data_IF_543358116485
#
_entry.id   IF_543358116485
#
_cell.length_a   1.000
_cell.length_b   1.000
_cell.length_c   1.000
_cell.angle_alpha   90.00
_cell.angle_beta   90.00
_cell.angle_gamma   90.00
#
_symmetry.space_group_name_H-M   'P 1'
#
loop_
_entity.id
_entity.type
_entity.pdbx_description
1 polymer ?
#
# COMPACT_ATOMS: atom_id res chain seq x y z
N UNK A 1 -2.77 1.22 40.22
CA UNK A 1 -3.36 1.42 39.04
C UNK A 1 -2.79 1.84 37.88
N UNK A 2 -2.75 1.31 36.95
CA UNK A 2 -1.81 1.43 36.17
C UNK A 2 -2.52 2.70 34.96
N UNK A 3 -2.17 3.39 34.21
CA UNK A 3 -2.91 4.44 33.76
C UNK A 3 -3.61 3.99 32.29
N UNK A 4 -3.40 3.07 32.00
CA UNK A 4 -4.19 2.42 31.13
C UNK A 4 -5.37 1.77 31.12
N UNK A 5 -5.00 0.85 32.78
CA UNK A 5 -6.23 0.40 33.15
C UNK A 5 -7.44 1.17 33.20
N UNK A 6 -6.80 2.21 34.71
CA UNK A 6 -7.80 3.68 34.43
C UNK A 6 -8.89 3.94 33.26
N UNK A 7 -7.99 4.26 32.23
CA UNK A 7 -8.47 4.88 31.27
C UNK A 7 -9.84 4.02 30.72
N UNK A 8 -9.07 2.66 30.10
CA UNK A 8 -10.54 1.62 29.89
C UNK A 8 -11.37 1.30 30.92
N UNK A 9 -11.15 1.26 32.33
CA UNK A 9 -12.55 1.06 33.28
C UNK A 9 -13.73 2.21 32.78
N UNK A 10 -12.84 3.59 32.90
CA UNK A 10 -13.58 4.91 32.88
C UNK A 10 -14.38 4.80 31.76
N UNK A 11 -13.85 4.48 30.40
CA UNK A 11 -14.57 4.36 29.26
C UNK A 11 -15.96 3.17 29.41
N UNK A 12 -15.76 2.45 29.74
CA UNK A 12 -16.65 1.53 30.00
C UNK A 12 -17.51 2.11 30.84
N UNK A 13 -17.32 2.70 31.95
CA UNK A 13 -18.43 2.98 32.80
C UNK A 13 -19.28 4.40 32.16
N UNK A 14 -18.56 5.02 31.39
CA UNK A 14 -19.26 5.91 30.52
C UNK A 14 -19.84 5.60 29.32
N UNK A 15 -19.42 4.75 28.65
CA UNK A 15 -20.46 4.12 27.71
C UNK A 15 -21.99 3.20 28.41
N UNK A 16 -21.52 2.13 29.12
CA UNK A 16 -22.81 1.65 30.21
C UNK A 16 -23.52 3.01 30.77
N UNK A 17 -23.22 4.57 31.03
CA UNK A 17 -24.16 5.01 32.13
C UNK A 17 -24.81 5.92 30.35
N UNK A 18 -24.12 6.04 29.63
CA UNK A 18 -24.80 6.67 28.29
C UNK A 18 -25.98 5.51 27.98
N UNK A 19 -25.64 4.22 27.83
CA UNK A 19 -26.64 3.29 27.35
C UNK A 19 -27.75 3.15 28.14
N UNK A 20 -27.56 3.37 29.57
CA UNK A 20 -28.48 3.56 30.27
C UNK A 20 -29.48 4.45 30.51
N UNK A 21 -28.96 5.83 30.24
CA UNK A 21 -29.59 7.32 30.30
C UNK A 21 -30.35 6.82 28.72
N UNK A 22 -29.64 6.43 27.54
CA UNK A 22 -30.31 6.54 26.50
C UNK A 22 -31.98 5.47 26.98
N UNK A 23 -31.70 4.11 27.38
CA UNK A 23 -32.84 3.41 27.53
C UNK A 23 -33.69 4.33 28.46
N UNK A 24 -33.68 4.99 30.01
CA UNK A 24 -34.14 5.61 30.64
C UNK A 24 -34.79 7.21 29.99
N UNK A 25 -34.34 7.34 28.85
CA UNK A 25 -34.89 8.53 28.49
C UNK A 25 -36.18 8.16 27.03
N UNK A 26 -36.49 7.04 27.39
CA UNK A 26 -37.97 6.53 26.02
C UNK A 26 -38.82 7.30 26.68
N UNK A 27 -38.93 8.14 27.91
CA UNK A 27 -39.94 8.59 28.33
C UNK A 27 -40.00 10.44 27.99
N UNK A 28 -38.73 10.95 27.52
CA UNK A 28 -38.43 11.78 27.70
C UNK A 28 -38.16 13.06 26.21
N UNK A 29 -37.98 14.49 26.12
CA UNK A 29 -37.98 14.57 24.44
C UNK A 29 -37.07 14.02 23.69
N UNK A 30 -37.50 13.80 22.37
CA UNK A 30 -36.65 13.31 21.36
C UNK A 30 -35.00 13.46 21.02
N UNK A 31 -35.13 14.90 21.60
CA UNK A 31 -33.80 15.38 21.59
C UNK A 31 -32.40 14.87 22.22
N UNK A 32 -32.57 14.48 23.92
CA UNK A 32 -32.06 14.01 24.79
C UNK A 32 -32.08 12.69 24.22
N UNK A 33 -32.59 11.65 23.58
CA UNK A 33 -32.64 10.07 22.97
C UNK A 33 -31.39 10.13 21.61
N UNK A 34 -31.73 11.16 21.01
CA UNK A 34 -30.78 11.44 19.88
C UNK A 34 -29.41 11.67 20.18
N UNK A 35 -29.29 12.77 21.10
CA UNK A 35 -28.13 12.56 21.82
C UNK A 35 -27.04 11.84 22.17
N UNK A 36 -28.18 10.89 23.50
CA UNK A 36 -27.21 9.60 23.94
C UNK A 36 -26.91 8.57 22.91
N UNK A 37 -27.75 8.71 21.68
CA UNK A 37 -27.46 7.45 20.81
C UNK A 37 -26.17 8.21 19.59
N UNK A 38 -25.90 9.08 19.94
CA UNK A 38 -24.98 9.65 19.03
C UNK A 38 -23.96 9.80 19.37
N UNK A 39 -23.74 10.14 21.17
CA UNK A 39 -22.79 9.83 21.96
C UNK A 39 -21.80 8.50 21.81
N UNK A 40 -23.08 7.63 22.12
CA UNK A 40 -22.92 6.26 22.20
C UNK A 40 -21.96 5.66 20.90
N UNK A 41 -22.74 5.90 19.89
CA UNK A 41 -21.59 5.98 18.26
C UNK A 41 -20.29 6.68 18.53
N UNK A 42 -20.48 7.85 19.06
CA UNK A 42 -19.29 8.03 18.83
C UNK A 42 -18.17 7.48 19.97
N UNK A 43 -18.66 7.07 20.95
CA UNK A 43 -17.52 6.20 21.71
C UNK A 43 -17.54 4.95 21.41
N UNK A 44 -18.22 4.28 20.77
CA UNK A 44 -17.96 2.84 20.02
C UNK A 44 -17.17 2.93 19.01
N UNK A 45 -17.20 4.42 18.20
CA UNK A 45 -15.93 4.45 17.34
C UNK A 45 -14.65 4.64 17.63
N UNK A 46 -14.69 5.20 18.25
CA UNK A 46 -13.44 5.62 19.23
C UNK A 46 -12.84 4.33 19.59
N UNK A 47 -13.58 3.66 20.25
CA UNK A 47 -13.42 2.09 20.58
C UNK A 47 -13.11 1.41 19.69
N UNK A 48 -13.56 1.51 18.56
CA UNK A 48 -13.02 0.48 17.30
C UNK A 48 -11.57 0.44 16.25
N UNK A 49 -11.59 2.30 16.68
CA UNK A 49 -10.46 2.70 16.35
C UNK A 49 -9.18 2.48 17.01
N UNK A 50 -9.08 2.32 18.23
CA UNK A 50 -8.45 1.52 19.13
C UNK A 50 -7.87 0.00 19.25
N UNK A 51 -8.78 -0.81 18.66
CA UNK A 51 -9.14 -2.03 18.93
C UNK A 51 -7.45 -2.66 18.15
N UNK A 52 -7.22 -3.69 17.94
CA UNK A 52 -6.31 -4.46 17.79
C UNK A 52 -6.88 -5.68 17.22
N UNK A 53 -6.22 -5.93 15.67
CA UNK A 53 -7.22 -7.07 14.80
C UNK A 53 -6.08 -7.52 14.52
N UNK A 54 -6.41 -8.79 14.46
CA UNK A 54 -5.82 -10.27 13.98
C UNK A 54 -5.65 -10.73 12.71
N UNK A 55 -6.51 -9.81 11.65
CA UNK A 55 -6.69 -10.24 10.71
C UNK A 55 -7.28 -8.80 9.81
N UNK A 56 -6.62 -8.06 8.61
CA UNK A 56 -7.51 -6.90 8.79
C UNK A 56 -6.80 -6.96 6.68
N UNK A 57 -8.22 -6.90 6.55
CA UNK A 57 -8.56 -7.45 4.53
C UNK A 57 -8.90 -5.86 4.50
N UNK A 58 -8.38 -5.22 3.17
CA UNK A 58 -8.68 -3.76 2.18
C UNK A 58 -8.51 -4.05 0.99
N UNK A 59 -8.90 -3.22 0.56
CA UNK A 59 -9.40 -2.38 -0.94
C UNK A 59 -9.13 -1.05 -0.67
N UNK A 60 -7.71 -0.61 -0.40
CA UNK A 60 -7.91 1.03 -0.17
C UNK A 60 -7.82 1.51 -1.07
N UNK A 61 -8.15 3.16 -1.40
CA UNK A 61 -8.59 3.99 -2.56
C UNK A 61 -6.90 4.45 -2.50
N UNK A 62 -6.88 4.74 -3.53
CA UNK A 62 -4.97 5.33 -3.78
C UNK A 62 -5.28 6.76 -5.04
N UNK A 63 -3.92 7.42 -4.61
CA UNK A 63 -3.85 8.93 -5.47
C UNK A 63 -3.45 9.90 -4.01
N UNK A 64 -3.67 10.96 -4.48
CA UNK A 64 -3.07 12.01 -3.53
C UNK A 64 -4.22 12.41 -2.38
N UNK A 65 -4.05 12.75 -0.96
CA UNK A 65 -4.73 13.34 -0.69
C UNK A 65 -5.71 14.29 -0.38
N UNK A 66 -7.16 14.36 -0.50
CA UNK A 66 -7.66 15.76 -0.62
C UNK A 66 -6.96 16.78 0.05
N UNK A 67 -7.09 18.01 -0.48
CA UNK A 67 -6.88 19.27 0.05
C UNK A 67 -7.04 19.48 1.64
N UNK A 68 -8.43 18.91 2.13
CA UNK A 68 -8.75 19.59 3.17
C UNK A 68 -8.15 18.29 4.67
N UNK A 69 -7.68 16.96 3.85
CA UNK A 69 -6.96 16.10 4.50
C UNK A 69 -5.51 16.04 4.39
N UNK A 70 -5.15 16.63 3.73
CA UNK A 70 -3.32 16.45 3.11
C UNK A 70 -2.61 17.20 4.55
N UNK A 71 -3.57 17.83 5.26
CA UNK A 71 -2.21 18.64 6.52
C UNK A 71 -2.47 17.52 7.68
N UNK A 72 -3.78 16.96 7.63
CA UNK A 72 -4.08 15.45 8.45
C UNK A 72 -2.25 14.72 8.33
N UNK A 73 -2.57 14.31 7.20
CA UNK A 73 -1.79 13.09 6.29
C UNK A 73 -0.31 13.42 6.65
N UNK A 74 -0.09 14.58 6.24
CA UNK A 74 1.16 15.21 6.10
C UNK A 74 1.94 15.17 7.83
N UNK A 75 1.30 15.38 8.55
CA UNK A 75 1.53 15.40 9.98
C UNK A 75 1.95 14.23 10.78
N UNK A 76 0.72 13.78 10.34
CA UNK A 76 0.52 11.86 10.97
C UNK A 76 1.55 10.80 10.37
N UNK A 77 1.32 10.57 8.66
CA UNK A 77 2.10 9.47 8.20
C UNK A 77 3.17 10.37 7.23
N UNK A 78 3.65 10.91 7.49
CA UNK A 78 5.01 11.61 7.20
C UNK A 78 5.97 10.67 6.47
N UNK A 79 5.87 9.27 6.76
CA UNK A 79 7.29 8.42 6.30
C UNK A 79 5.98 8.13 4.47
N UNK A 80 4.51 7.95 5.12
CA UNK A 80 3.88 7.37 3.53
C UNK A 80 2.94 8.43 3.28
N UNK A 81 3.36 9.82 3.56
CA UNK A 81 2.63 10.96 2.76
C UNK A 81 2.59 11.40 1.44
N UNK A 82 2.97 10.34 0.68
CA UNK A 82 3.38 10.09 -1.03
C UNK A 82 1.93 9.86 -2.03
N UNK A 83 1.12 8.77 -1.21
CA UNK A 83 0.28 8.33 -1.51
C UNK A 83 -0.78 7.84 0.01
N UNK A 84 -2.07 7.81 -0.49
CA UNK A 84 -3.50 7.83 0.26
C UNK A 84 -3.12 6.22 0.39
N UNK A 85 -2.72 5.22 -0.44
CA UNK A 85 -2.78 4.03 -0.52
C UNK A 85 -1.73 3.47 0.70
N UNK A 86 -0.29 4.38 0.13
CA UNK A 86 0.74 3.89 1.65
C UNK A 86 0.18 4.52 3.21
N UNK A 87 -0.58 5.34 2.84
CA UNK A 87 -0.96 5.71 4.56
C UNK A 87 -1.75 4.47 5.22
N UNK A 88 -2.80 3.88 4.38
CA UNK A 88 -3.56 3.35 4.91
C UNK A 88 -2.74 1.80 5.33
N UNK A 89 -1.69 0.97 4.50
CA UNK A 89 -0.96 0.13 4.69
C UNK A 89 -0.53 0.85 5.78
N UNK A 90 0.10 1.52 6.10
CA UNK A 90 0.95 2.16 7.51
C UNK A 90 -0.41 1.61 8.96
N UNK A 91 -1.33 2.85 8.74
CA UNK A 91 -2.35 2.42 9.91
C UNK A 91 -2.42 0.85 10.03
N UNK A 92 -3.01 0.36 8.89
CA UNK A 92 -3.25 -1.14 8.88
C UNK A 92 -2.42 -2.09 9.66
N UNK A 93 -1.04 -1.73 9.27
CA UNK A 93 0.07 -2.44 9.93
C UNK A 93 -0.02 -1.99 11.57
N UNK A 94 -0.31 -0.62 11.85
CA UNK A 94 -0.09 0.12 13.42
C UNK A 94 -1.48 -0.95 14.05
N UNK A 95 -2.45 -0.85 13.39
CA UNK A 95 -3.80 -1.69 14.21
C UNK A 95 -3.99 -2.74 13.99
N UNK A 96 -2.42 -3.57 13.55
CA UNK A 96 -3.05 -5.24 13.30
C UNK A 96 -1.76 -5.72 14.76
N UNK A 97 -2.70 -6.91 15.39
CA UNK A 97 -1.93 -7.51 16.35
C UNK A 97 -0.25 -7.52 16.40
N UNK A 98 0.74 -8.47 17.02
CA UNK A 98 1.82 -8.96 16.80
C UNK A 98 2.06 -10.16 15.73
N UNK A 99 0.97 -11.06 15.76
CA UNK A 99 1.14 -12.11 15.19
C UNK A 99 -0.17 -12.22 14.26
N UNK A 100 -0.49 -10.88 13.75
CA UNK A 100 -1.89 -10.68 12.78
C UNK A 100 -1.14 -10.39 11.46
N UNK A 101 -2.35 -10.19 10.33
CA UNK A 101 -2.03 -10.58 9.20
C UNK A 101 -2.75 -9.42 8.54
N UNK A 102 -2.31 -8.04 7.38
CA UNK A 102 -3.02 -7.54 6.63
C UNK A 102 -3.12 -7.87 5.37
N UNK A 103 -4.08 -8.40 4.62
CA UNK A 103 -4.11 -8.92 3.16
C UNK A 103 -4.84 -7.35 2.55
N UNK A 104 -4.33 -6.97 1.62
CA UNK A 104 -4.32 -5.94 0.40
C UNK A 104 -4.33 -6.56 -0.87
N UNK A 105 -5.52 -5.77 -1.69
CA UNK A 105 -5.30 -5.77 -3.18
C UNK A 105 -5.21 -4.10 -3.28
N UNK A 106 -4.04 -3.79 -4.29
CA UNK A 106 -3.63 -2.74 -4.49
C UNK A 106 -3.11 -2.15 -5.67
N UNK A 107 -3.10 -0.87 -6.38
CA UNK A 107 -2.25 -0.57 -7.47
C UNK A 107 -0.59 -1.65 -6.87
N UNK A 108 -0.43 -2.31 -8.27
CA UNK A 108 1.10 -2.57 -8.15
C UNK A 108 2.47 -1.56 -8.09
N UNK A 109 1.72 -0.24 -8.78
CA UNK A 109 2.98 0.80 -8.15
C UNK A 109 3.37 0.86 -6.95
N UNK A 110 3.10 0.01 -5.75
CA UNK A 110 3.53 0.30 -4.38
C UNK A 110 4.87 -0.84 -4.26
N UNK A 111 4.94 -1.62 -5.42
CA UNK A 111 6.05 -2.43 -5.01
C UNK A 111 7.59 -1.58 -5.67
N UNK A 112 7.76 -0.67 -6.61
CA UNK A 112 8.44 -0.06 -7.37
C UNK A 112 8.56 1.65 -7.28
N UNK A 113 7.09 2.40 -7.98
CA UNK A 113 6.94 3.73 -7.89
C UNK A 113 8.19 4.50 -7.00
N UNK A 114 9.09 5.09 -7.52
CA UNK A 114 9.92 5.87 -6.53
C UNK A 114 8.86 7.13 -5.48
N UNK A 115 7.90 7.51 -5.99
CA UNK A 115 7.07 8.44 -4.61
C UNK A 115 6.39 7.63 -3.55
N UNK A 116 6.55 6.13 -3.43
CA UNK A 116 6.56 5.68 -2.63
C UNK A 116 7.15 4.23 -1.83
N UNK A 117 8.33 5.19 -2.04
CA UNK A 117 9.52 4.14 -1.50
C UNK A 117 9.76 4.99 -0.17
N UNK A 118 9.34 5.71 0.66
CA UNK A 118 8.80 5.39 2.25
C UNK A 118 8.41 4.72 2.58
N UNK A 119 6.97 4.13 1.38
CA UNK A 119 6.61 2.95 2.10
C UNK A 119 7.65 1.51 2.10
N UNK A 120 8.42 1.35 1.15
CA UNK A 120 9.14 0.36 1.28
C UNK A 120 9.90 0.42 2.11
N UNK A 121 10.60 1.46 2.48
CA UNK A 121 12.22 2.23 3.20
C UNK A 121 11.80 1.84 4.34
N UNK A 122 10.46 2.28 4.91
CA UNK A 122 10.31 3.01 6.51
C UNK A 122 9.20 2.52 6.96
N UNK A 123 8.64 2.05 6.73
CA UNK A 123 6.94 0.86 6.46
C UNK A 123 7.84 -0.95 6.91
N UNK A 124 7.37 -1.20 5.12
CA UNK A 124 7.68 -2.42 4.92
C UNK A 124 8.97 -2.99 5.00
N UNK A 125 9.91 -2.28 5.22
CA UNK A 125 11.07 -2.63 5.90
C UNK A 125 11.84 -2.32 7.28
N UNK A 126 11.06 -2.05 8.21
CA UNK A 126 10.87 -1.79 9.45
C UNK A 126 9.95 -2.50 10.26
N UNK A 127 8.87 -2.25 10.29
CA UNK A 127 8.16 -2.54 10.94
C UNK A 127 7.28 -3.61 10.57
N UNK A 128 7.18 -4.16 9.23
CA UNK A 128 6.30 -5.09 8.92
C UNK A 128 6.85 -6.25 7.77
N UNK A 129 6.83 -6.51 6.85
CA UNK A 129 7.13 -6.76 5.57
C UNK A 129 6.24 -8.09 4.75
N UNK A 130 6.28 -7.77 3.43
CA UNK A 130 5.60 -8.40 2.47
C UNK A 130 5.71 -10.65 2.98
N UNK A 131 4.78 -10.87 3.27
CA UNK A 131 4.79 -12.39 3.15
C UNK A 131 4.79 -13.11 1.67
N UNK A 132 3.34 -12.77 0.78
CA UNK A 132 3.09 -13.29 -0.14
C UNK A 132 2.42 -12.18 -1.06
N UNK A 133 3.04 -12.44 -2.26
CA UNK A 133 2.57 -11.23 -3.11
C UNK A 133 2.20 -12.09 -4.33
N UNK A 134 1.45 -11.81 -4.81
CA UNK A 134 -0.02 -12.20 -6.39
C UNK A 134 0.83 -10.70 -7.11
N UNK A 135 1.61 -10.81 -8.10
CA UNK A 135 1.55 -9.44 -9.02
C UNK A 135 0.74 -10.16 -10.45
N UNK A 136 -0.23 -9.15 -9.98
CA UNK A 136 -1.73 -9.52 -10.81
C UNK A 136 -1.48 -8.66 -12.20
N UNK A 137 -1.30 -7.53 -12.33
CA UNK A 137 -0.87 -6.25 -13.56
C UNK A 137 -2.07 -6.13 -13.71
N UNK A 138 -2.21 -5.99 -14.75
CA UNK A 138 -3.93 -5.46 -15.92
C UNK A 138 -5.02 -6.07 -15.74
N UNK A 139 -6.20 -6.00 -16.09
CA UNK A 139 -7.83 -6.83 -15.98
C UNK A 139 -8.74 -7.18 -14.93
N UNK A 140 -7.78 -7.21 -14.08
CA UNK A 140 -8.17 -7.14 -12.56
C UNK A 140 -9.40 -5.84 -11.73
N UNK A 141 -10.45 -6.54 -11.01
CA UNK A 141 -11.21 -5.43 -10.59
C UNK A 141 -12.12 -4.22 -11.53
N UNK A 142 -11.80 -5.18 -12.63
CA UNK A 142 -12.33 -3.54 -13.99
C UNK A 142 -11.66 -2.46 -13.27
N UNK A 143 -10.26 -2.04 -13.05
CA UNK A 143 -9.74 -0.90 -13.23
C UNK A 143 -8.59 -1.14 -13.94
N UNK A 144 -8.85 0.44 -14.41
CA UNK A 144 -7.66 0.65 -15.63
C UNK A 144 -6.12 1.12 -14.87
N UNK A 145 -5.98 -0.04 -13.55
CA UNK A 145 -4.86 0.51 -13.05
C UNK A 145 -4.27 -1.15 -12.59
N UNK A 146 -2.83 -1.55 -12.99
CA UNK A 146 -2.21 -2.52 -13.03
C UNK A 146 -2.81 -2.62 -11.04
N UNK A 147 -3.00 -4.42 -11.04
CA UNK A 147 -2.82 -4.46 -9.47
C UNK A 147 -1.91 -5.51 -8.76
N UNK A 148 -1.61 -5.56 -7.89
CA UNK A 148 -1.35 -6.56 -7.30
C UNK A 148 -1.94 -7.07 -5.91
N UNK A 149 -2.14 -8.25 -5.19
CA UNK A 149 -2.37 -8.59 -4.02
C UNK A 149 -1.89 -9.56 -3.23
N UNK A 150 -1.57 -8.64 -2.07
CA UNK A 150 -0.83 -9.50 -0.94
C UNK A 150 -1.29 -9.75 0.27
N UNK A 151 -0.06 -10.33 0.97
CA UNK A 151 -0.28 -10.45 2.44
C UNK A 151 0.97 -9.67 3.51
N UNK A 152 1.15 -9.46 4.31
CA UNK A 152 1.67 -8.34 4.98
C UNK A 152 1.34 -8.87 6.97
N UNK A 153 2.77 -9.24 7.29
CA UNK A 153 3.22 -9.15 8.74
C UNK A 153 4.48 -8.66 9.63
N UNK A 154 4.45 -8.81 10.47
CA UNK A 154 5.38 -8.35 11.44
C UNK A 154 6.71 -8.75 11.62
N UNK A 155 6.30 -10.26 11.36
CA UNK A 155 7.56 -11.59 11.18
C UNK A 155 7.14 -11.94 10.16
N UNK A 156 8.36 -12.17 9.20
CA UNK A 156 8.17 -12.84 7.96
C UNK A 156 10.26 -12.77 7.67
N UNK A 157 10.42 -13.95 6.98
CA UNK A 157 11.92 -14.20 7.06
C UNK A 157 12.55 -14.51 5.82
N UNK A 158 11.14 -14.37 4.90
CA UNK A 158 11.17 -14.61 3.14
C UNK A 158 10.21 -14.27 2.83
N UNK A 159 9.87 -13.84 1.99
CA UNK A 159 8.88 -13.19 0.71
C UNK A 159 8.28 -14.34 -0.49
N UNK A 160 7.09 -14.79 -0.98
CA UNK A 160 6.85 -15.32 -1.63
C UNK A 160 6.45 -14.21 -2.82
N UNK A 161 6.84 -14.22 -3.84
CA UNK A 161 5.89 -13.41 -4.94
C UNK A 161 5.68 -14.48 -6.18
N UNK A 162 4.66 -14.31 -6.57
CA UNK A 162 3.95 -15.03 -7.69
C UNK A 162 3.60 -14.12 -8.90
N UNK A 163 4.58 -14.11 -9.88
CA UNK A 163 4.24 -13.15 -11.65
C UNK A 163 3.39 -13.28 -12.32
N UNK A 164 1.85 -12.92 -11.89
CA UNK A 164 0.93 -13.05 -12.96
C UNK A 164 0.51 -12.15 -14.52
N UNK A 165 1.10 -11.23 -13.91
CA UNK A 165 1.00 -10.14 -14.83
C UNK A 165 0.23 -10.52 -16.18
N UNK A 166 1.29 -11.05 -17.06
CA UNK A 166 1.13 -12.10 -18.47
C UNK A 166 0.43 -13.24 -18.68
N UNK A 167 -0.72 -13.44 -17.42
CA UNK A 167 -1.33 -14.69 -17.61
C UNK A 167 -2.96 -13.90 -17.93
N UNK A 168 -3.57 -14.90 -18.86
CA UNK A 168 -4.72 -14.28 -19.13
C UNK A 168 -5.92 -14.71 -18.26
N UNK A 169 -5.69 -16.44 -17.93
CA UNK A 169 -6.52 -16.69 -16.61
C UNK A 169 -5.60 -16.44 -15.21
N UNK A 170 -6.06 -15.64 -15.09
CA UNK A 170 -5.47 -14.87 -13.29
C UNK A 170 -6.45 -15.70 -12.40
N UNK A 171 -7.34 -15.95 -12.30
CA UNK A 171 -8.04 -16.21 -11.64
C UNK A 171 -8.37 -17.82 -11.23
N UNK A 172 -8.26 -18.65 -12.64
CA UNK A 172 -7.62 -19.98 -12.05
C UNK A 172 -5.54 -20.05 -11.48
N UNK A 173 -4.87 -19.09 -12.16
CA UNK A 173 -3.82 -19.52 -11.62
C UNK A 173 -3.83 -19.22 -9.46
N UNK A 174 -4.89 -18.17 -9.47
CA UNK A 174 -4.94 -18.05 -8.00
C UNK A 174 -5.32 -19.07 -7.58
N UNK A 175 -6.37 -19.92 -7.87
CA UNK A 175 -7.18 -20.88 -7.23
C UNK A 175 -6.44 -22.12 -7.50
N UNK A 176 -5.09 -22.26 -8.02
CA UNK A 176 -4.29 -23.27 -8.34
C UNK A 176 -2.89 -22.99 -7.01
N UNK A 177 -2.59 -22.05 -6.77
CA UNK A 177 -1.90 -20.95 -5.61
C UNK A 177 -2.58 -21.50 -4.54
N UNK A 178 -3.66 -21.43 -4.25
CA UNK A 178 -4.15 -21.35 -2.84
C UNK A 178 -5.02 -22.97 -2.37
N UNK A 179 -4.41 -23.57 -3.72
CA UNK A 179 -4.60 -24.81 -3.08
C UNK A 179 -3.06 -25.95 -3.13
N UNK A 180 -2.00 -24.97 -2.68
CA UNK A 180 -0.66 -25.21 -3.28
C UNK A 180 0.12 -25.83 -4.39
N UNK A 181 -0.30 -25.42 -5.50
CA UNK A 181 0.10 -26.27 -6.45
C UNK A 181 0.85 -24.83 -6.61
N UNK A 182 2.18 -25.53 -7.33
CA UNK A 182 3.29 -25.44 -8.16
C UNK A 182 3.18 -24.64 -9.41
N UNK A 183 2.78 -23.08 -10.03
CA UNK A 183 2.97 -22.98 -11.04
C UNK A 183 4.71 -22.58 -11.29
N UNK A 184 5.43 -23.50 -12.28
CA UNK A 184 6.68 -22.80 -12.80
C UNK A 184 6.75 -21.84 -13.21
N UNK A 185 8.09 -21.47 -13.27
CA UNK A 185 8.55 -20.23 -13.58
C UNK A 185 7.36 -18.99 -13.03
N UNK A 186 6.43 -18.94 -12.40
CA UNK A 186 5.60 -17.52 -11.71
C UNK A 186 6.39 -17.26 -10.26
N UNK A 187 7.16 -18.23 -9.71
CA UNK A 187 6.98 -18.37 -8.22
C UNK A 187 8.73 -17.65 -8.24
N UNK A 188 8.84 -16.63 -6.82
CA UNK A 188 9.71 -15.71 -6.29
C UNK A 188 10.09 -16.11 -5.25
N UNK A 189 10.59 -16.60 -4.10
CA UNK A 189 11.38 -16.61 -2.86
C UNK A 189 12.65 -15.72 -2.75
N UNK A 190 12.58 -14.75 -1.75
CA UNK A 190 13.37 -13.72 -1.89
C UNK A 190 12.98 -13.08 -0.65
N UNK A 191 14.56 -13.02 0.09
CA UNK A 191 14.35 -12.11 1.07
C UNK A 191 14.65 -10.93 1.68
N UNK A 192 13.49 -10.05 1.60
CA UNK A 192 13.20 -9.05 1.50
C UNK A 192 14.26 -7.92 1.98
N UNK A 193 14.85 -8.02 2.70
CA UNK A 193 16.16 -7.29 3.11
C UNK A 193 16.95 -7.16 1.52
N UNK A 194 16.97 -7.93 0.68
CA UNK A 194 17.67 -7.95 -0.35
C UNK A 194 17.39 -6.31 -1.59
N UNK A 195 16.22 -6.22 -1.41
CA UNK A 195 15.45 -5.05 -2.04
C UNK A 195 16.39 -3.96 -1.56
N UNK A 196 16.80 -3.45 -0.40
CA UNK A 196 17.30 -2.53 0.40
C UNK A 196 18.49 -2.02 0.18
N UNK A 197 19.15 -2.93 -1.09
CA UNK A 197 20.37 -2.75 -1.33
C UNK A 197 20.53 -1.45 -2.45
N UNK A 198 18.96 -1.22 -3.43
CA UNK A 198 18.35 -0.74 -4.13
C UNK A 198 18.33 0.87 -3.75
N UNK A 199 18.58 1.89 -4.92
CA UNK A 199 17.81 3.04 -3.83
C UNK A 199 16.62 2.46 -4.80
N UNK A 200 15.33 3.63 -3.04
CA UNK A 200 13.86 3.40 -3.14
C UNK A 200 13.34 1.89 -3.03
N UNK A 201 14.33 1.03 -2.63
CA UNK A 201 13.77 -0.32 -2.63
C UNK A 201 13.01 -1.03 -3.14
N UNK A 202 12.76 -0.74 -4.90
CA UNK A 202 11.96 -1.34 -5.28
C UNK A 202 12.12 -3.49 -5.34
N UNK A 203 10.97 -3.54 -5.67
CA UNK A 203 10.85 -4.94 -5.18
C UNK A 203 10.77 -6.17 -6.27
N UNK A 204 12.06 -5.51 -6.77
CA UNK A 204 12.24 -6.47 -8.38
C UNK A 204 12.55 -7.98 -8.10
N UNK A 205 11.41 -8.47 -7.63
CA UNK A 205 11.43 -9.90 -6.95
C UNK A 205 11.94 -11.14 -8.12
N UNK A 206 11.52 -10.55 -9.37
CA UNK A 206 12.15 -11.20 -10.69
C UNK A 206 13.49 -11.16 -11.47
N UNK A 207 14.68 -10.53 -11.20
CA UNK A 207 15.83 -9.90 -10.99
C UNK A 207 16.43 -10.90 -10.43
N UNK A 208 17.30 -11.33 -11.11
CA UNK A 208 18.81 -12.30 -10.62
C UNK A 208 19.29 -11.51 -9.87
N UNK A 209 19.83 -12.18 -8.39
CA UNK A 209 20.79 -11.91 -7.53
C UNK A 209 22.17 -10.83 -8.14
N UNK A 210 22.47 -11.44 -8.91
CA UNK A 210 23.91 -10.65 -9.96
C UNK A 210 23.60 -9.36 -10.62
N UNK A 211 22.43 -9.55 -11.35
CA UNK A 211 21.59 -8.26 -11.47
C UNK A 211 21.50 -6.95 -10.56
N UNK A 212 20.94 -7.44 -9.55
CA UNK A 212 20.93 -6.53 -8.56
C UNK A 212 21.86 -6.25 -7.80
N UNK A 213 23.25 -7.08 -8.09
CA UNK A 213 24.36 -6.91 -7.56
C UNK A 213 25.07 -5.52 -8.20
N UNK A 214 24.92 -6.07 -9.23
CA UNK A 214 25.33 -5.04 -10.41
C UNK A 214 24.72 -3.40 -10.71
N UNK A 215 23.55 -3.35 -10.65
CA UNK A 215 22.67 -2.02 -10.55
C UNK A 215 23.15 -1.90 -8.86
N UNK A 216 23.44 -2.00 -7.99
CA UNK A 216 23.78 -1.53 -6.18
C UNK A 216 24.84 -0.44 -6.83
N UNK A 217 25.53 -1.11 -7.84
CA UNK A 217 26.77 -0.01 -7.53
C UNK A 217 26.92 1.32 -7.94
N UNK A 218 28.18 2.33 -8.01
CA UNK A 218 27.64 3.50 -8.40
C UNK A 218 27.51 3.87 -9.95
N UNK A 219 26.36 4.60 -10.15
CA UNK A 219 25.84 4.66 -11.89
C UNK A 219 27.48 5.13 -12.13
N UNK A 220 26.93 5.41 -13.72
CA UNK A 220 28.10 5.87 -15.22
C UNK A 220 27.82 7.08 -14.94
N UNK A 221 26.70 7.64 -14.13
CA UNK A 221 26.55 9.23 -14.08
C UNK A 221 27.05 9.70 -12.71
N UNK A 222 27.40 10.88 -12.22
CA UNK A 222 28.28 11.70 -13.48
C UNK A 222 29.49 11.38 -13.32
N UNK A 223 29.75 10.12 -12.94
CA UNK A 223 31.47 9.94 -13.28
C UNK A 223 32.26 9.60 -14.72
N UNK A 224 31.45 8.95 -15.43
CA UNK A 224 31.68 8.29 -16.84
C UNK A 224 31.04 8.88 -18.00
N UNK A 225 29.67 9.34 -17.43
CA UNK A 225 28.61 9.42 -18.98
C UNK A 225 27.75 10.71 -18.15
N UNK A 226 27.46 11.44 -19.16
CA UNK A 226 26.07 12.22 -18.97
C UNK A 226 25.09 12.06 -19.67
N UNK A 227 23.64 11.60 -19.09
CA UNK A 227 22.70 10.87 -19.58
C UNK A 227 22.13 12.41 -19.79
N UNK A 228 21.54 12.78 -21.32
CA UNK A 228 20.42 13.90 -21.74
C UNK A 228 19.16 13.41 -22.53
N UNK A 229 18.46 13.70 -22.03
CA UNK A 229 17.04 13.76 -22.64
C UNK A 229 17.70 14.65 -24.14
N UNK A 230 17.43 13.81 -25.60
CA UNK A 230 17.58 13.97 -26.50
C UNK A 230 16.61 15.38 -26.99
N UNK A 231 16.69 15.49 -28.39
CA UNK A 231 15.54 16.69 -29.23
C UNK A 231 14.46 16.59 -29.07
N UNK A 232 13.47 16.92 -28.44
CA UNK A 232 12.13 17.15 -28.01
C UNK A 232 11.77 18.73 -28.50
N UNK A 233 10.87 17.89 -29.54
CA UNK A 233 10.10 19.03 -30.51
C UNK A 233 9.29 19.38 -30.11
N UNK A 234 8.36 19.23 -29.13
CA UNK A 234 7.96 19.95 -28.33
C UNK A 234 6.31 19.93 -29.25
N UNK A 235 6.33 20.16 -30.64
CA UNK A 235 5.33 20.24 -31.69
C UNK A 235 5.78 18.86 -32.74
N UNK A 236 5.18 17.73 -32.55
CA UNK A 236 6.09 16.89 -33.20
C UNK A 236 5.30 17.22 -34.77
N UNK A 237 3.97 17.76 -35.26
CA UNK A 237 3.54 17.58 -36.67
C UNK A 237 3.89 18.98 -36.87
N UNK A 238 4.82 19.79 -36.35
CA UNK A 238 5.87 21.04 -36.57
C UNK A 238 6.93 20.40 -37.16
N UNK A 239 7.64 19.73 -36.46
CA UNK A 239 8.72 19.72 -36.26
C UNK A 239 9.58 18.39 -37.37
N UNK A 240 8.61 17.16 -37.09
CA UNK A 240 8.83 15.66 -37.51
C UNK A 240 8.15 15.81 -39.14
N UNK A 241 9.33 15.60 -39.98
CA UNK A 241 8.61 15.13 -41.31
C UNK A 241 9.61 13.59 -41.60
N UNK A 242 8.40 13.19 -42.40
CA UNK A 242 8.83 11.50 -42.78
C UNK A 242 9.61 11.59 -44.10
N UNK A 243 10.57 10.77 -44.35
CA UNK A 243 11.83 10.70 -45.10
C UNK A 243 11.30 11.21 -46.49
N UNK A 244 9.89 11.03 -47.28
CA UNK A 244 9.86 11.11 -48.06
C UNK A 244 8.67 12.61 -48.63
N UNK A 245 8.88 13.48 -47.32
CA UNK A 245 8.45 14.55 -47.26
C UNK A 245 9.65 15.87 -46.98
N UNK A 246 10.54 15.85 -47.45
CA UNK A 246 11.47 15.97 -47.09
C UNK A 246 12.54 16.05 -48.64
N UNK A 247 12.70 17.33 -49.45
CA UNK A 247 13.73 17.47 -50.64
C UNK A 247 14.61 16.34 -50.28
N UNK A 248 15.01 15.49 -51.32
CA UNK A 248 16.54 14.41 -50.95
C UNK A 248 17.92 15.41 -51.32
N UNK A 249 17.77 16.44 -51.28
CA UNK A 249 18.54 17.34 -51.97
C UNK A 249 19.05 18.17 -49.91
N UNK A 250 18.07 17.67 -49.29
CA UNK A 250 18.18 18.50 -47.95
C UNK A 250 18.21 17.42 -46.83
N UNK A 251 18.57 15.50 -47.27
CA UNK A 251 19.05 14.53 -46.71
C UNK A 251 20.69 14.36 -47.14
#
# INVERSE_FOLDING_TARGET
>A
IDDATFWDDAEHLILMSLSSYADSAESSSDQKRLFAEDAAKGFAFIDLCRKKFDVLLMNPPFGEASANSKKYIESTYSRTKGDVLSNFIERSIEITGETGLVGAITSRTCLFLSTMAGLREEVLGVDAEINLCADLGDGVLDAMVETAAYTISKSCDSSQFYRLVVDDDKESKLLELCRGELIKNTSFVVKPKSFRKLDNSPYCYWADSTVVSKIALPGIEPSAAVVKVGLQTGDDFRFLRNFWEVPQDSI
#
